data_IF_503301655471
#
_entry.id   IF_503301655471
#
_cell.length_a   1.000
_cell.length_b   1.000
_cell.length_c   1.000
_cell.angle_alpha   90.00
_cell.angle_beta   90.00
_cell.angle_gamma   90.00
#
_symmetry.space_group_name_H-M   'P 1'
#
loop_
_entity.id
_entity.type
_entity.pdbx_description
1 polymer ?
#
# COMPACT_ATOMS: atom_id res chain seq x y z
N UNK A 1 6.27 -16.46 -10.55
CA UNK A 1 5.32 -15.99 -11.81
C UNK A 1 5.66 -14.76 -12.85
N UNK A 2 5.98 -15.48 -13.96
CA UNK A 2 6.59 -14.23 -14.62
C UNK A 2 5.57 -13.77 -15.27
N UNK A 3 4.34 -14.30 -15.59
CA UNK A 3 2.99 -13.71 -15.59
C UNK A 3 2.67 -12.19 -15.28
N UNK A 4 1.61 -11.65 -15.68
CA UNK A 4 0.62 -10.46 -15.18
C UNK A 4 -0.53 -10.20 -15.64
N UNK A 5 -1.55 -10.32 -15.28
CA UNK A 5 -2.25 -10.66 -14.19
C UNK A 5 -1.65 -11.97 -13.52
N UNK A 6 -1.97 -12.61 -14.12
CA UNK A 6 -2.04 -14.48 -14.20
C UNK A 6 -0.26 -14.78 -13.05
N UNK A 7 -0.37 -16.16 -12.92
CA UNK A 7 0.79 -16.59 -12.45
C UNK A 7 1.08 -17.91 -13.11
N UNK A 8 1.65 -18.17 -13.90
CA UNK A 8 2.19 -19.88 -15.32
C UNK A 8 0.90 -19.70 -15.68
N UNK A 9 0.03 -18.41 -16.13
CA UNK A 9 -1.66 -18.88 -16.93
C UNK A 9 -2.70 -19.38 -16.35
N UNK A 10 -2.66 -19.47 -14.88
CA UNK A 10 -3.73 -19.77 -13.68
C UNK A 10 -4.06 -18.45 -12.58
N UNK A 11 -4.93 -18.40 -11.94
CA UNK A 11 -5.39 -17.29 -10.91
C UNK A 11 -4.79 -17.65 -10.22
N UNK A 12 -4.57 -19.10 -9.47
CA UNK A 12 -3.70 -19.49 -8.44
C UNK A 12 -2.92 -20.66 -8.90
N UNK A 13 -1.67 -20.21 -9.15
CA UNK A 13 -0.59 -21.27 -9.39
C UNK A 13 -0.28 -22.71 -8.59
N UNK A 14 -0.26 -23.75 -9.20
CA UNK A 14 0.66 -24.90 -8.41
C UNK A 14 1.59 -24.41 -7.56
N UNK A 15 1.16 -24.51 -6.32
CA UNK A 15 2.02 -24.01 -5.26
C UNK A 15 3.17 -25.21 -5.04
N UNK A 16 3.70 -25.68 -5.58
CA UNK A 16 4.74 -26.74 -5.48
C UNK A 16 6.33 -26.13 -5.43
N UNK A 17 6.08 -24.86 -5.33
CA UNK A 17 8.08 -24.45 -5.35
C UNK A 17 7.72 -23.20 -4.36
N UNK A 18 8.58 -22.99 -3.58
CA UNK A 18 9.01 -21.86 -2.59
C UNK A 18 8.88 -20.50 -3.39
N UNK A 19 9.08 -20.44 -4.58
CA UNK A 19 10.04 -19.18 -4.91
C UNK A 19 8.42 -18.58 -5.92
N UNK A 20 7.58 -19.71 -6.45
CA UNK A 20 6.50 -19.23 -6.96
C UNK A 20 5.18 -19.16 -5.84
N UNK A 21 4.97 -19.91 -4.80
CA UNK A 21 4.27 -19.52 -3.29
C UNK A 21 4.43 -17.97 -2.79
N UNK A 22 6.23 -17.46 -2.97
CA UNK A 22 6.43 -16.60 -2.43
C UNK A 22 5.84 -15.25 -2.74
N UNK A 23 5.76 -14.95 -4.53
CA UNK A 23 5.54 -14.42 -4.92
C UNK A 23 4.29 -14.10 -5.52
N UNK A 24 3.65 -15.23 -5.67
CA UNK A 24 1.73 -15.40 -5.16
C UNK A 24 1.62 -14.54 -4.26
N UNK A 25 2.21 -15.19 -3.04
CA UNK A 25 1.94 -13.95 -1.53
C UNK A 25 1.56 -12.87 -1.05
N UNK A 26 2.96 -12.73 -2.01
CA UNK A 26 3.42 -10.87 -1.79
C UNK A 26 2.59 -10.22 -2.56
N UNK A 27 2.14 -11.00 -3.92
CA UNK A 27 0.95 -10.21 -4.95
C UNK A 27 -0.41 -9.71 -4.14
N UNK A 28 -0.73 -10.81 -3.22
CA UNK A 28 -2.33 -11.39 -3.12
C UNK A 28 -2.29 -10.19 -1.45
N UNK A 29 -1.15 -10.14 -0.71
CA UNK A 29 -0.98 -8.96 0.43
C UNK A 29 -0.92 -8.14 -0.55
N UNK A 30 0.07 -7.61 -1.16
CA UNK A 30 0.48 -6.12 -1.79
C UNK A 30 -1.09 -6.23 -2.34
N UNK A 31 -1.80 -6.68 -3.23
CA UNK A 31 -3.77 -5.96 -3.48
C UNK A 31 -4.22 -5.62 -2.31
N UNK A 32 -4.36 -6.39 -1.34
CA UNK A 32 -5.16 -5.88 -0.24
C UNK A 32 -4.71 -4.88 0.65
N UNK A 33 -3.31 -4.98 0.65
CA UNK A 33 -2.66 -3.67 1.30
C UNK A 33 -3.05 -2.46 0.21
N UNK A 34 -2.95 -2.70 -0.86
CA UNK A 34 -3.58 -0.83 -1.77
C UNK A 34 -4.65 -0.88 -1.45
N UNK A 35 -5.71 -2.26 -1.60
CA UNK A 35 -7.49 -1.72 -1.33
C UNK A 35 -7.64 -1.02 0.03
N UNK A 36 -7.02 -1.39 0.88
CA UNK A 36 -7.26 -0.79 2.52
C UNK A 36 -6.92 0.34 2.93
N UNK A 37 -5.09 0.87 2.19
CA UNK A 37 -5.01 2.20 1.89
C UNK A 37 -6.22 3.12 1.05
N UNK A 38 -5.74 2.67 -0.09
CA UNK A 38 -6.90 3.27 -1.03
C UNK A 38 -8.13 3.91 -0.22
N UNK A 39 -8.93 2.53 0.35
CA UNK A 39 -9.95 2.89 1.15
C UNK A 39 -9.88 3.54 2.33
N UNK A 40 -8.87 3.29 3.10
CA UNK A 40 -8.44 4.46 4.36
C UNK A 40 -8.35 6.09 3.68
N UNK A 41 -7.44 5.79 2.25
CA UNK A 41 -7.59 7.21 2.32
C UNK A 41 -8.57 8.15 1.80
N UNK A 42 -9.53 7.72 1.00
CA UNK A 42 -10.69 8.20 0.70
C UNK A 42 -11.80 8.21 1.53
N UNK A 43 -12.11 7.49 3.08
CA UNK A 43 -12.31 7.90 4.28
C UNK A 43 -12.32 8.93 4.80
N UNK A 44 -10.30 9.10 5.07
CA UNK A 44 -10.22 10.44 5.23
C UNK A 44 -10.65 11.70 4.49
N UNK A 45 -10.67 11.36 3.43
CA UNK A 45 -11.28 12.64 2.47
C UNK A 45 -12.43 13.04 2.87
N UNK A 46 -13.10 12.25 2.54
CA UNK A 46 -14.89 12.14 2.71
C UNK A 46 -15.43 12.32 4.47
N UNK A 47 -14.88 12.22 5.34
CA UNK A 47 -14.91 12.60 6.80
C UNK A 47 -14.01 14.04 6.94
N UNK A 48 -14.06 15.15 5.96
CA UNK A 48 -13.86 16.19 6.35
C UNK A 48 -12.30 16.51 7.29
N UNK A 49 -11.55 15.31 7.28
CA UNK A 49 -10.51 15.45 8.40
C UNK A 49 -9.76 16.40 8.43
N UNK A 50 -8.85 17.09 9.35
CA UNK A 50 -7.57 18.18 9.16
C UNK A 50 -7.19 17.94 8.13
N UNK A 51 -6.60 19.01 7.55
CA UNK A 51 -5.44 19.28 6.33
C UNK A 51 -4.56 18.58 6.53
N UNK A 52 -3.37 18.45 7.18
CA UNK A 52 -2.55 17.49 7.25
C UNK A 52 -2.76 15.83 6.95
N UNK A 53 -3.82 15.82 7.48
CA UNK A 53 -4.13 14.28 7.38
C UNK A 53 -4.88 13.63 5.70
N UNK A 54 -5.10 14.82 5.67
CA UNK A 54 -5.68 14.89 3.95
C UNK A 54 -4.88 14.66 3.31
N UNK A 55 -3.68 15.51 3.72
CA UNK A 55 -2.65 15.47 2.53
C UNK A 55 -1.90 14.16 2.76
N UNK A 56 -1.39 13.32 4.04
CA UNK A 56 -0.61 12.47 4.40
C UNK A 56 -1.66 10.98 3.48
N UNK A 57 -2.94 11.28 3.77
CA UNK A 57 -4.16 10.22 3.39
C UNK A 57 -4.17 10.22 1.25
N UNK A 58 -3.71 11.28 1.15
CA UNK A 58 -3.67 11.36 -0.88
C UNK A 58 -2.65 11.43 -1.37
N UNK A 59 -1.01 11.31 -0.27
CA UNK A 59 0.10 10.88 -0.73
C UNK A 59 0.52 9.38 -0.42
N UNK A 60 -0.52 8.84 0.61
CA UNK A 60 -0.49 7.29 0.69
C UNK A 60 -1.01 6.56 -0.34
N UNK A 61 -2.53 7.60 -0.94
CA UNK A 61 -3.09 6.71 -2.12
C UNK A 61 -2.24 6.85 -3.56
N UNK A 62 -1.48 7.92 -3.47
CA UNK A 62 -0.54 8.36 -4.76
C UNK A 62 0.67 7.01 -4.44
N UNK A 63 1.45 6.96 -3.55
CA UNK A 63 2.60 6.18 -3.19
C UNK A 63 2.28 4.45 -3.75
N UNK A 64 0.70 4.65 -3.01
CA UNK A 64 0.53 2.99 -3.28
C UNK A 64 -0.07 2.59 -4.36
N UNK A 65 -0.34 3.38 -5.78
CA UNK A 65 -0.71 3.69 -7.24
C UNK A 65 0.79 3.21 -7.35
N UNK A 66 1.74 4.61 -7.11
CA UNK A 66 2.53 4.14 -7.91
C UNK A 66 3.79 2.88 -7.43
N UNK A 67 3.61 1.90 -6.13
CA UNK A 67 4.04 1.04 -5.39
C UNK A 67 3.52 -0.05 -6.55
N UNK A 68 1.94 -0.02 -6.95
CA UNK A 68 1.79 -1.24 -7.94
C UNK A 68 2.03 -1.11 -9.07
N UNK A 69 2.34 -0.06 -9.84
CA UNK A 69 2.95 0.25 -11.20
C UNK A 69 4.38 -0.16 -11.33
N UNK A 70 4.81 0.02 -10.25
CA UNK A 70 6.26 -0.67 -10.20
C UNK A 70 6.41 -1.63 -9.76
N UNK A 71 5.23 -2.17 -9.31
CA UNK A 71 5.68 -3.64 -8.91
C UNK A 71 5.07 -4.76 -10.12
N UNK A 72 4.53 -4.08 -10.96
CA UNK A 72 4.23 -4.30 -12.41
C UNK A 72 5.29 -4.26 -13.33
N UNK A 73 5.91 -3.33 -13.50
CA UNK A 73 7.25 -2.95 -14.12
C UNK A 73 7.93 -4.24 -14.03
N UNK A 74 8.23 -4.13 -12.79
CA UNK A 74 9.77 -5.12 -12.32
C UNK A 74 9.53 -6.46 -12.63
N UNK A 75 7.77 -7.33 -12.60
CA UNK A 75 7.68 -8.35 -13.57
C UNK A 75 7.72 -8.23 -14.62
N UNK A 76 7.65 -7.52 -15.58
CA UNK A 76 7.05 -7.51 -17.14
C UNK A 76 8.78 -6.90 -17.28
N UNK A 77 9.28 -6.55 -16.18
CA UNK A 77 11.46 -6.50 -17.25
C UNK A 77 12.34 -7.86 -16.56
N UNK A 78 11.82 -8.65 -16.14
CA UNK A 78 12.04 -9.95 -15.23
C UNK A 78 12.95 -9.27 -14.15
N UNK A 79 12.76 -8.47 -13.57
CA UNK A 79 13.27 -8.36 -12.27
C UNK A 79 14.41 -7.32 -12.18
N UNK A 80 14.68 -6.63 -13.48
CA UNK A 80 15.05 -5.41 -13.75
C UNK A 80 15.98 -4.51 -12.46
N UNK A 81 17.04 -4.40 -12.39
CA UNK A 81 17.32 -3.80 -10.94
C UNK A 81 16.70 -2.56 -10.58
N UNK A 82 17.03 -1.37 -11.75
CA UNK A 82 16.12 -0.17 -11.63
C UNK A 82 14.85 -0.11 -11.16
N UNK A 83 13.58 -1.00 -11.62
CA UNK A 83 12.58 -0.51 -11.36
C UNK A 83 12.28 -1.36 -9.93
N UNK A 84 12.99 -2.60 -9.59
CA UNK A 84 13.27 -3.37 -8.25
C UNK A 84 13.56 -2.44 -7.24
N UNK A 85 14.83 -1.61 -7.57
CA UNK A 85 15.48 -0.44 -6.64
C UNK A 85 14.42 0.65 -6.06
N UNK A 86 13.69 1.15 -7.33
CA UNK A 86 12.19 2.11 -7.34
C UNK A 86 11.56 1.81 -6.32
N UNK A 87 10.40 0.52 -6.58
CA UNK A 87 9.85 -0.15 -5.75
C UNK A 87 10.07 -0.46 -4.31
N UNK A 88 11.03 -1.19 -3.88
CA UNK A 88 11.67 -0.91 -2.58
C UNK A 88 11.69 0.38 -1.75
N UNK A 89 12.28 1.47 -2.74
CA UNK A 89 12.39 3.30 -2.56
C UNK A 89 11.07 3.59 -1.87
N UNK A 90 10.12 3.34 -2.68
CA UNK A 90 8.65 3.89 -2.86
C UNK A 90 8.00 2.83 -1.31
N UNK A 91 8.30 1.68 -1.43
CA UNK A 91 7.78 0.64 -0.07
C UNK A 91 8.28 1.55 0.98
N UNK A 92 9.38 2.10 1.00
CA UNK A 92 9.87 2.60 2.68
C UNK A 92 9.00 4.27 2.36
N UNK A 93 8.81 4.66 1.37
CA UNK A 93 8.05 6.37 1.68
C UNK A 93 6.59 6.01 1.98
N UNK A 94 6.03 5.19 1.03
CA UNK A 94 4.65 4.81 1.73
C UNK A 94 5.03 4.28 3.16
N UNK A 95 5.35 3.37 3.66
CA UNK A 95 5.67 3.30 5.06
C UNK A 95 5.88 4.25 6.22
N UNK A 96 6.91 5.07 5.88
CA UNK A 96 6.89 6.10 6.38
C UNK A 96 5.77 7.09 6.54
N UNK A 97 4.99 7.31 5.55
CA UNK A 97 3.81 8.17 5.14
C UNK A 97 3.09 7.21 5.87
N UNK A 98 2.37 6.03 5.88
CA UNK A 98 1.64 5.48 7.26
C UNK A 98 1.80 5.47 8.44
N UNK A 99 3.48 5.53 8.58
CA UNK A 99 3.62 5.65 10.11
C UNK A 99 3.06 7.18 10.76
N UNK A 100 3.62 7.53 9.93
CA UNK A 100 3.68 9.64 10.09
C UNK A 100 2.16 9.71 10.41
N UNK A 101 0.83 9.33 9.14
CA UNK A 101 -0.28 9.34 9.62
C UNK A 101 -0.91 8.99 10.90
N UNK A 102 -0.96 7.39 11.44
CA UNK A 102 -1.27 7.05 12.17
C UNK A 102 -1.10 7.75 13.76
N UNK A 103 0.60 8.34 13.55
CA UNK A 103 0.87 9.41 14.99
C UNK A 103 0.61 10.67 14.86
N UNK A 104 0.09 10.92 14.10
CA UNK A 104 -1.02 12.32 13.80
C UNK A 104 -2.59 12.29 14.05
N UNK A 105 -3.03 10.97 13.59
CA UNK A 105 -3.87 10.78 13.87
C UNK A 105 -4.52 10.37 15.43
N UNK A 106 -3.55 9.85 16.08
CA UNK A 106 -3.48 9.41 17.59
C UNK A 106 -3.22 11.15 18.67
N UNK A 107 -2.33 11.90 18.32
CA UNK A 107 -2.34 12.99 18.46
C UNK A 107 -3.65 13.81 18.57
N UNK A 108 -4.23 14.03 17.54
CA UNK A 108 -5.01 14.83 17.18
C UNK A 108 -6.53 14.31 18.29
N UNK A 109 -6.64 12.63 18.48
CA UNK A 109 -7.35 12.19 19.32
C UNK A 109 -7.14 12.52 20.74
N UNK A 110 -6.07 12.40 21.27
CA UNK A 110 -5.51 12.84 22.54
C UNK A 110 -5.43 14.62 22.95
N UNK A 111 -5.88 15.00 21.97
CA UNK A 111 -5.85 16.65 22.40
C UNK A 111 -7.05 17.21 22.27
N UNK A 112 -8.32 16.02 22.18
CA UNK A 112 -10.18 16.59 22.20
C UNK A 112 -10.23 16.24 23.57
N UNK A 113 -10.95 17.81 24.08
CA UNK A 113 -11.31 17.73 25.74
C UNK A 113 -12.48 16.75 25.52
N UNK A 114 -12.29 16.11 26.98
CA UNK A 114 -13.45 14.55 27.49
C UNK A 114 -15.00 15.19 27.03
N UNK A 115 -15.35 14.27 26.49
CA UNK A 115 -16.52 14.62 25.97
C UNK A 115 -17.73 14.80 27.05
N UNK A 116 -18.35 15.90 27.49
CA UNK A 116 -19.73 15.60 28.90
C UNK A 116 -20.41 14.58 28.85
N UNK A 117 -19.83 13.43 29.80
CA UNK A 117 -20.94 12.32 29.97
C UNK A 117 -22.54 13.20 30.27
N UNK A 118 -23.25 12.98 29.12
CA UNK A 118 -24.56 13.48 29.45
C UNK A 118 -25.40 12.26 30.18
#
# INVERSE_FOLDING_TARGET
CPDVPLCLGEFVPPLVNSMITLHFTHRLIGILAALMIIGLSLWIVRVSAPKPLRLLGLLAAALVVTQVALGFVSVVTSLAVIPVSFHTLIAAGLLATLVRLATLAQLSHLSQPPRPQG
#
